data_IF_359993352733
#
_entry.id   IF_359993352733
#
_cell.length_a   1.000
_cell.length_b   1.000
_cell.length_c   1.000
_cell.angle_alpha   90.00
_cell.angle_beta   90.00
_cell.angle_gamma   90.00
#
_symmetry.space_group_name_H-M   'P 1'
#
loop_
_entity.id
_entity.type
_entity.pdbx_description
1 polymer ?
#
# COMPACT_ATOMS: atom_id res chain seq x y z
N UNK A 1 -3.43 -7.91 -26.65
CA UNK A 1 -2.23 -6.87 -25.95
C UNK A 1 -2.26 -7.57 -24.44
N UNK A 2 -0.87 -8.24 -24.39
CA UNK A 2 -0.57 -9.70 -23.35
C UNK A 2 -0.71 -8.30 -21.59
N UNK A 3 -1.08 -9.26 -20.56
CA UNK A 3 -1.17 -8.37 -19.52
C UNK A 3 0.88 -8.43 -19.07
N UNK A 4 1.34 -8.46 -19.58
CA UNK A 4 3.31 -8.95 -19.39
C UNK A 4 3.91 -7.66 -19.55
N UNK A 5 3.04 -6.58 -18.93
CA UNK A 5 4.46 -5.52 -19.16
C UNK A 5 4.19 -4.60 -17.50
N UNK A 6 4.05 -5.13 -16.62
CA UNK A 6 3.96 -4.37 -15.23
C UNK A 6 4.86 -5.21 -14.40
N UNK A 7 4.95 -4.16 -13.29
CA UNK A 7 6.32 -4.53 -12.66
C UNK A 7 5.77 -5.87 -11.75
N UNK A 8 6.83 -6.64 -11.69
CA UNK A 8 6.79 -8.24 -10.47
C UNK A 8 5.95 -7.54 -9.30
N UNK A 9 6.73 -6.51 -8.87
CA UNK A 9 5.82 -5.53 -7.42
C UNK A 9 4.33 -5.69 -7.31
N UNK A 10 3.60 -5.50 -8.76
CA UNK A 10 2.50 -5.36 -9.03
C UNK A 10 1.60 -6.84 -9.19
N UNK A 11 2.11 -8.18 -9.02
CA UNK A 11 1.87 -9.38 -9.51
C UNK A 11 0.38 -9.86 -8.71
N UNK A 12 0.71 -9.33 -7.67
CA UNK A 12 -0.80 -10.22 -6.77
C UNK A 12 -1.40 -8.76 -7.13
N UNK A 13 -1.46 -7.73 -7.05
CA UNK A 13 -2.60 -7.04 -7.65
C UNK A 13 -3.27 -7.32 -8.63
N UNK A 14 -2.24 -7.88 -9.91
CA UNK A 14 -2.85 -8.13 -11.31
C UNK A 14 -3.88 -9.63 -11.27
N UNK A 15 -2.80 -10.25 -10.47
CA UNK A 15 -3.95 -11.40 -10.03
C UNK A 15 -5.40 -11.01 -9.59
N UNK A 16 -5.35 -10.50 -8.32
CA UNK A 16 -6.47 -10.01 -8.12
C UNK A 16 -7.53 -9.39 -8.77
N UNK A 17 -7.24 -8.46 -9.67
CA UNK A 17 -7.84 -7.59 -10.31
C UNK A 17 -8.43 -8.27 -11.98
N UNK A 18 -7.35 -9.38 -12.11
CA UNK A 18 -7.89 -9.35 -13.44
C UNK A 18 -9.02 -10.33 -13.61
N UNK A 19 -9.53 -11.05 -12.55
CA UNK A 19 -11.34 -11.45 -12.79
C UNK A 19 -11.91 -10.63 -12.88
N UNK A 20 -11.91 -9.66 -12.53
CA UNK A 20 -13.23 -8.97 -12.21
C UNK A 20 -13.78 -7.88 -13.72
N UNK A 21 -13.19 -8.33 -15.08
CA UNK A 21 -13.44 -7.93 -15.91
C UNK A 21 -12.97 -6.62 -16.65
N UNK A 22 -14.10 -6.27 -16.87
CA UNK A 22 -13.34 -4.81 -17.69
C UNK A 22 -12.85 -3.71 -16.66
N UNK A 23 -13.49 -3.83 -15.44
CA UNK A 23 -12.90 -2.57 -14.26
C UNK A 23 -11.07 -3.04 -14.06
N UNK A 24 -10.59 -4.54 -13.93
CA UNK A 24 -9.70 -4.69 -13.80
C UNK A 24 -8.81 -4.82 -15.35
N UNK A 25 -9.34 -4.61 -16.57
CA UNK A 25 -8.76 -4.27 -17.29
C UNK A 25 -8.23 -2.44 -17.53
N UNK A 26 -9.50 -1.55 -17.06
CA UNK A 26 -9.48 -0.51 -16.42
C UNK A 26 -7.76 -0.23 -15.95
N UNK A 27 -7.94 -0.62 -14.30
CA UNK A 27 -6.68 -0.27 -13.58
C UNK A 27 -5.66 -1.10 -14.18
N UNK A 28 -5.34 -2.26 -14.75
CA UNK A 28 -3.97 -2.76 -15.25
C UNK A 28 -4.02 -1.75 -16.50
N UNK A 29 -4.63 -1.19 -17.45
CA UNK A 29 -4.23 0.04 -18.07
C UNK A 29 -3.79 1.40 -17.78
N UNK A 30 -4.34 1.82 -16.78
CA UNK A 30 -3.90 2.75 -16.10
C UNK A 30 -2.15 3.13 -15.41
N UNK A 31 -2.76 1.27 -14.63
CA UNK A 31 -1.12 1.37 -14.35
C UNK A 31 0.08 1.07 -15.32
N UNK A 32 -0.26 1.04 -16.56
CA UNK A 32 0.49 0.77 -17.45
C UNK A 32 1.09 2.08 -17.95
N UNK A 33 0.24 3.32 -18.19
CA UNK A 33 -0.04 4.29 -18.30
C UNK A 33 0.30 5.46 -17.24
N UNK A 34 0.47 5.02 -16.07
CA UNK A 34 1.08 5.50 -15.06
C UNK A 34 2.24 5.47 -14.46
N UNK A 35 3.00 4.22 -14.55
CA UNK A 35 4.21 3.63 -14.51
C UNK A 35 5.15 3.97 -15.88
N UNK A 36 6.03 4.80 -15.58
CA UNK A 36 7.39 4.64 -16.42
C UNK A 36 8.34 3.46 -16.17
N UNK A 37 8.54 3.17 -17.83
CA UNK A 37 9.28 1.82 -17.99
C UNK A 37 10.32 2.07 -17.41
N UNK A 38 11.33 3.38 -17.12
CA UNK A 38 12.48 3.59 -16.06
C UNK A 38 12.28 3.15 -14.79
N UNK A 39 10.97 3.53 -14.15
CA UNK A 39 10.97 3.38 -12.71
C UNK A 39 10.63 1.89 -12.45
N UNK A 40 11.38 1.69 -11.03
CA UNK A 40 11.02 0.31 -10.41
C UNK A 40 10.06 1.04 -8.99
N UNK A 41 8.78 -0.17 -8.87
CA UNK A 41 8.35 -0.30 -8.13
C UNK A 41 8.92 -0.51 -6.77
N UNK A 42 9.39 0.42 -5.25
CA UNK A 42 9.63 0.12 -4.15
C UNK A 42 8.57 -0.48 -3.03
N UNK A 43 7.40 -0.15 -2.89
CA UNK A 43 6.10 -0.35 -2.29
C UNK A 43 5.23 -0.22 -3.51
N UNK A 44 4.17 -1.03 -3.05
CA UNK A 44 3.03 -1.49 -3.32
C UNK A 44 1.95 -1.66 -2.18
N UNK A 45 1.05 -0.76 -1.87
CA UNK A 45 -0.12 -1.62 -0.90
C UNK A 45 -1.45 -0.64 -1.18
N UNK A 46 -2.27 -1.92 -1.64
CA UNK A 46 -3.79 -2.13 -1.83
C UNK A 46 -4.09 -2.27 -0.74
N UNK A 47 -5.89 -1.55 -0.95
CA UNK A 47 -6.93 -2.59 -0.46
C UNK A 47 -8.15 -2.49 -1.38
N UNK A 48 -7.97 -4.03 -1.83
CA UNK A 48 -9.04 -4.05 -2.56
C UNK A 48 -10.72 -4.66 -2.15
N UNK A 49 -11.64 -4.02 -2.07
CA UNK A 49 -12.78 -4.68 -1.80
C UNK A 49 -13.65 -5.43 -3.06
N UNK A 50 -14.51 -6.64 -3.21
CA UNK A 50 -14.71 -7.30 -3.85
C UNK A 50 -16.05 -7.87 -2.95
N UNK A 51 -17.01 -8.86 -3.77
CA UNK A 51 -17.88 -9.33 -3.55
C UNK A 51 -17.36 -10.35 -2.70
N UNK A 52 -18.18 -11.42 -1.87
CA UNK A 52 -17.94 -12.76 -1.16
C UNK A 52 -17.99 -13.61 -2.88
N UNK A 53 -18.89 -13.06 -3.45
CA UNK A 53 -19.04 -14.34 -4.70
C UNK A 53 -17.44 -14.45 -5.42
N UNK A 54 -16.61 -12.96 -5.61
CA UNK A 54 -15.36 -13.02 -6.34
C UNK A 54 -14.08 -14.51 -5.62
N UNK A 55 -14.52 -14.01 -3.78
CA UNK A 55 -13.87 -14.61 -3.21
C UNK A 55 -13.61 -16.17 -3.58
N UNK A 56 -14.66 -16.78 -3.63
CA UNK A 56 -15.29 -18.07 -4.32
C UNK A 56 -15.39 -18.42 -5.19
N UNK A 57 -14.68 -18.00 -6.43
CA UNK A 57 -14.05 -18.18 -7.57
C UNK A 57 -15.52 -18.11 -8.75
N UNK A 58 -16.61 -17.49 -7.87
CA UNK A 58 -17.70 -17.03 -8.88
C UNK A 58 -17.44 -15.64 -9.49
N UNK A 59 -18.74 -15.14 -10.38
CA UNK A 59 -18.79 -13.52 -10.40
C UNK A 59 -19.22 -13.17 -9.90
N UNK A 60 -18.31 -11.90 -9.30
CA UNK A 60 -18.95 -10.81 -8.12
C UNK A 60 -18.88 -9.73 -8.44
N UNK A 61 -19.32 -8.47 -7.84
CA UNK A 61 -19.16 -7.18 -7.65
C UNK A 61 -17.64 -6.80 -7.69
N UNK A 62 -16.94 -5.73 -8.04
CA UNK A 62 -16.11 -4.89 -7.77
C UNK A 62 -16.45 -3.87 -6.58
N UNK A 63 -16.11 -4.41 -5.81
CA UNK A 63 -16.34 -2.85 -4.47
C UNK A 63 -15.79 -1.62 -4.86
N UNK A 64 -14.61 -1.79 -4.93
CA UNK A 64 -13.40 -0.63 -4.85
C UNK A 64 -12.01 -1.07 -4.87
N UNK A 65 -11.03 -0.27 -4.95
CA UNK A 65 -9.63 -0.30 -5.02
C UNK A 65 -8.80 0.96 -4.78
N UNK A 66 -7.68 0.98 -3.29
CA UNK A 66 -7.28 2.56 -3.43
C UNK A 66 -5.59 1.53 -2.90
N UNK A 67 -4.87 2.29 -3.86
CA UNK A 67 -3.85 1.68 -4.04
C UNK A 67 -2.63 2.75 -4.16
N UNK A 68 -1.83 2.86 -3.31
CA UNK A 68 -0.26 3.38 -3.05
C UNK A 68 0.61 3.01 -3.28
N UNK A 69 1.30 3.59 -4.36
CA UNK A 69 2.68 3.63 -5.07
C UNK A 69 3.49 3.84 -4.39
N UNK A 70 4.70 3.27 -4.02
CA UNK A 70 6.51 4.11 -4.06
C UNK A 70 7.15 3.70 -4.88
N UNK A 71 7.31 4.48 -5.97
CA UNK A 71 8.72 4.21 -7.07
C UNK A 71 9.73 5.05 -6.29
N UNK A 72 10.88 4.53 -7.64
CA UNK A 72 12.08 5.72 -7.20
C UNK A 72 12.49 7.07 -7.55
N UNK A 73 11.17 7.32 -7.89
CA UNK A 73 10.84 8.96 -8.55
C UNK A 73 9.45 9.63 -8.12
N UNK A 74 8.74 8.62 -7.28
CA UNK A 74 7.08 9.49 -7.57
C UNK A 74 6.61 8.23 -6.36
N UNK A 75 5.66 9.17 -5.70
CA UNK A 75 4.18 8.22 -4.95
C UNK A 75 3.20 8.64 -6.25
N UNK A 76 2.30 7.56 -6.40
CA UNK A 76 1.22 7.82 -6.96
C UNK A 76 0.16 7.12 -5.97
N UNK A 77 -1.06 7.74 -5.72
CA UNK A 77 -2.16 7.20 -4.89
C UNK A 77 -3.50 7.33 -6.15
N UNK A 78 -3.82 6.03 -6.18
CA UNK A 78 -4.67 5.78 -7.61
C UNK A 78 -6.23 4.78 -6.57
N UNK A 79 -7.44 5.35 -6.57
CA UNK A 79 -8.63 5.14 -6.19
C UNK A 79 -9.41 5.12 -7.09
N UNK A 80 -10.05 3.42 -7.29
CA UNK A 80 -11.04 2.97 -8.12
C UNK A 80 -12.29 2.62 -7.21
N UNK A 81 -13.25 3.36 -7.17
CA UNK A 81 -14.62 3.58 -7.09
C UNK A 81 -15.45 3.39 -7.92
N UNK A 82 -16.72 2.93 -7.15
CA UNK A 82 -18.05 2.59 -8.12
C UNK A 82 -18.47 4.17 -8.47
N UNK A 83 -18.35 5.07 -8.10
CA UNK A 83 -18.67 6.47 -8.57
C UNK A 83 -18.23 7.83 -8.63
N UNK A 84 -16.49 7.15 -8.53
CA UNK A 84 -15.43 8.07 -8.98
C UNK A 84 -14.12 7.40 -8.88
N UNK A 85 -12.71 7.68 -9.42
CA UNK A 85 -11.95 7.44 -9.69
C UNK A 85 -11.07 8.90 -9.56
N UNK A 86 -9.95 8.38 -8.43
CA UNK A 86 -9.00 9.45 -8.00
C UNK A 86 -7.38 9.16 -8.51
N UNK A 87 -6.61 9.97 -8.79
CA UNK A 87 -5.59 9.77 -9.49
C UNK A 87 -4.64 11.14 -8.45
N UNK A 88 -3.24 10.68 -7.97
CA UNK A 88 -2.72 11.66 -7.36
C UNK A 88 -0.95 11.23 -7.47
N UNK A 89 -0.49 12.04 -7.86
CA UNK A 89 1.15 11.86 -8.42
C UNK A 89 1.72 12.68 -7.71
N UNK A 90 2.85 12.85 -7.38
CA UNK A 90 3.77 13.35 -6.63
C UNK A 90 5.05 13.03 -7.13
N UNK A 91 6.13 13.95 -7.55
CA UNK A 91 7.61 13.83 -7.33
C UNK A 91 7.98 13.69 -5.92
N UNK A 92 9.08 12.60 -5.62
CA UNK A 92 9.35 12.32 -4.44
C UNK A 92 11.04 11.93 -4.11
N UNK A 93 11.61 12.60 -3.80
CA UNK A 93 13.35 12.41 -3.66
C UNK A 93 13.77 11.17 -2.85
N UNK A 94 13.42 11.29 -1.22
CA UNK A 94 13.21 10.45 0.19
C UNK A 94 11.94 10.50 0.46
N UNK A 95 11.97 8.87 1.69
CA UNK A 95 11.55 9.51 2.59
C UNK A 95 12.30 9.87 4.07
N UNK A 96 11.55 11.26 4.17
CA UNK A 96 12.74 11.68 5.14
C UNK A 96 12.08 11.41 7.06
N UNK A 97 11.02 10.80 7.05
CA UNK A 97 10.23 10.34 8.51
C UNK A 97 8.99 9.37 7.97
N UNK A 98 9.49 7.81 8.99
CA UNK A 98 8.51 7.14 9.25
C UNK A 98 8.00 6.66 10.75
N UNK A 99 6.46 6.73 10.96
CA UNK A 99 6.59 6.20 11.88
C UNK A 99 5.61 5.09 11.57
N UNK A 100 5.11 4.00 12.96
CA UNK A 100 4.26 3.18 12.87
C UNK A 100 4.11 3.22 14.46
N UNK A 101 2.75 3.09 14.83
CA UNK A 101 2.27 3.63 16.32
C UNK A 101 1.42 2.00 16.08
N UNK A 102 0.98 0.81 16.67
CA UNK A 102 0.14 -0.28 16.89
C UNK A 102 -0.22 0.07 18.48
N UNK A 103 -2.16 -0.24 17.98
CA UNK A 103 -2.83 -0.45 18.96
C UNK A 103 -3.09 -1.89 19.59
N UNK A 104 -3.31 -2.12 20.32
CA UNK A 104 -3.40 -3.44 20.89
C UNK A 104 -4.96 -3.06 21.64
N UNK A 105 -5.82 -4.39 21.93
CA UNK A 105 -7.05 -4.60 22.80
C UNK A 105 -6.52 -4.30 23.92
N UNK A 106 -6.89 -3.31 24.79
CA UNK A 106 -6.60 -2.81 25.98
C UNK A 106 -8.02 -3.33 26.90
N UNK A 107 -7.57 -4.49 27.76
CA UNK A 107 -9.40 -5.29 28.05
C UNK A 107 -8.58 -5.79 29.10
N UNK A 108 -7.66 -5.83 30.27
CA UNK A 108 -7.43 -6.68 31.02
C UNK A 108 -6.55 -5.54 32.07
N UNK A 109 -7.17 -5.40 33.38
CA UNK A 109 -6.24 -4.88 34.15
C UNK A 109 -4.69 -5.17 34.38
N UNK A 110 -4.16 -4.04 34.01
CA UNK A 110 -2.75 -3.86 34.17
C UNK A 110 -2.15 -3.36 32.37
N UNK A 111 -2.46 -2.15 32.69
CA UNK A 111 -1.32 -0.99 31.80
C UNK A 111 -0.18 -1.44 31.59
N UNK A 112 0.57 -1.77 30.33
CA UNK A 112 1.91 -1.53 30.02
C UNK A 112 2.93 -2.70 30.91
N UNK A 113 2.73 -3.56 30.15
CA UNK A 113 4.05 -5.13 29.82
C UNK A 113 3.98 -5.22 28.63
N UNK A 114 5.49 -4.86 28.34
CA UNK A 114 5.61 -5.17 26.59
C UNK A 114 5.38 -6.44 26.84
N UNK A 115 5.97 -7.39 27.80
CA UNK A 115 6.27 -9.19 28.21
C UNK A 115 5.41 -9.90 28.03
N UNK A 116 3.81 -8.99 28.20
CA UNK A 116 2.63 -10.14 27.57
C UNK A 116 2.21 -10.23 26.31
N UNK A 117 3.20 -9.56 25.30
CA UNK A 117 2.86 -8.96 23.75
C UNK A 117 3.46 -10.17 23.28
N UNK A 118 5.22 -10.59 23.85
CA UNK A 118 5.98 -11.56 23.20
C UNK A 118 5.14 -13.26 23.50
N UNK A 119 4.36 -13.01 24.69
CA UNK A 119 3.72 -14.69 25.18
C UNK A 119 2.32 -14.89 24.13
N UNK A 120 1.95 -13.91 23.80
CA UNK A 120 0.71 -14.26 23.64
C UNK A 120 0.37 -14.09 21.98
N UNK A 121 1.47 -13.76 21.37
CA UNK A 121 1.70 -13.02 20.08
C UNK A 121 1.71 -11.54 19.47
N UNK A 122 2.68 -11.55 19.45
CA UNK A 122 2.48 -9.68 18.82
C UNK A 122 1.07 -9.57 17.64
N UNK A 123 -0.39 -9.16 18.58
CA UNK A 123 -1.11 -8.81 16.84
C UNK A 123 -2.42 -7.83 17.47
N UNK A 124 -1.31 -6.57 16.99
CA UNK A 124 -2.31 -5.57 17.16
C UNK A 124 -3.11 -5.16 16.47
N UNK A 125 -4.52 -4.85 16.93
CA UNK A 125 -5.60 -4.12 16.43
C UNK A 125 -6.04 -3.59 15.47
N UNK A 126 -5.08 -2.41 15.85
CA UNK A 126 -4.81 -1.04 14.64
C UNK A 126 -3.17 -0.81 14.88
N UNK A 127 -3.68 -0.53 13.52
CA UNK A 127 -1.54 0.08 13.08
C UNK A 127 -1.78 1.50 12.25
N UNK A 128 -1.43 2.26 12.62
CA UNK A 128 -1.20 3.59 11.90
C UNK A 128 0.22 3.66 11.56
N UNK A 129 0.57 4.25 10.00
CA UNK A 129 1.52 4.42 9.35
C UNK A 129 1.53 5.73 8.77
N UNK A 130 2.46 6.29 9.43
CA UNK A 130 3.17 7.71 8.87
C UNK A 130 4.20 8.08 8.29
N UNK A 131 4.47 8.49 6.91
CA UNK A 131 5.48 8.31 5.94
C UNK A 131 5.75 10.05 5.60
N UNK A 132 6.79 10.71 5.61
CA UNK A 132 6.71 12.06 5.37
C UNK A 132 7.82 11.99 4.18
N UNK A 133 7.46 12.47 2.67
CA UNK A 133 8.28 12.41 1.84
C UNK A 133 9.16 14.01 1.51
N UNK A 134 10.02 13.70 1.49
CA UNK A 134 10.92 15.44 1.03
C UNK A 134 11.13 15.18 -0.62
N UNK A 135 11.43 16.14 -1.50
CA UNK A 135 11.75 17.07 -2.66
C UNK A 135 13.39 16.19 -2.62
N UNK A 136 14.10 17.05 -3.64
CA UNK A 136 15.63 17.23 -3.77
C UNK A 136 15.92 17.99 -3.01
N UNK A 137 15.51 19.17 -2.75
CA UNK A 137 15.84 20.42 -2.19
C UNK A 137 15.81 19.96 -0.47
N UNK A 138 14.88 19.14 0.21
CA UNK A 138 15.15 18.77 1.25
C UNK A 138 13.33 19.70 1.84
N UNK A 139 12.24 19.76 1.32
CA UNK A 139 11.39 20.39 1.46
C UNK A 139 9.78 19.27 1.19
N UNK A 140 9.27 19.07 2.33
CA UNK A 140 8.12 18.14 2.64
C UNK A 140 7.13 18.46 1.35
N UNK A 141 7.49 17.59 0.72
CA UNK A 141 6.02 17.25 -0.10
C UNK A 141 4.78 16.77 -0.19
N UNK A 142 4.46 15.56 0.69
CA UNK A 142 3.23 14.43 1.01
C UNK A 142 3.78 14.08 2.38
N UNK A 143 2.89 14.02 2.59
CA UNK A 143 2.33 12.88 4.18
C UNK A 143 1.79 12.04 3.60
N UNK A 144 2.08 10.70 3.74
CA UNK A 144 1.34 9.34 3.53
C UNK A 144 0.64 8.53 4.70
N UNK A 145 -0.72 9.08 5.41
CA UNK A 145 -0.90 8.19 6.51
C UNK A 145 -1.63 7.19 5.51
N UNK A 146 -1.72 5.95 6.76
CA UNK A 146 -2.14 4.56 6.51
C UNK A 146 -2.80 3.87 7.97
N UNK A 147 -3.91 3.99 7.57
CA UNK A 147 -4.90 3.26 9.02
C UNK A 147 -4.88 1.55 8.81
N UNK A 148 -4.64 0.72 9.31
CA UNK A 148 -5.30 -0.71 9.02
C UNK A 148 -5.82 -1.10 10.56
N UNK A 149 -7.05 -2.11 10.61
CA UNK A 149 -7.66 -2.07 11.42
C UNK A 149 -8.36 -3.62 11.16
N UNK A 150 -7.61 -4.27 9.64
CA UNK A 150 -8.28 -5.55 9.09
C UNK A 150 -6.53 -6.29 9.28
N UNK A 151 -7.09 -7.81 10.15
CA UNK A 151 -5.88 -8.54 9.72
C UNK A 151 -4.63 -8.73 8.70
N UNK A 152 -5.44 -8.96 7.11
CA UNK A 152 -5.06 -8.92 6.09
C UNK A 152 -3.71 -7.23 5.59
N UNK A 153 -4.53 -6.22 6.52
CA UNK A 153 -4.04 -4.77 5.93
C UNK A 153 -2.97 -4.84 7.19
N UNK A 154 -3.11 -4.82 8.13
CA UNK A 154 -1.92 -5.21 9.55
C UNK A 154 -0.55 -6.43 8.98
N UNK A 155 -0.91 -7.35 8.62
CA UNK A 155 -0.10 -7.80 7.92
C UNK A 155 1.06 -7.62 6.72
N UNK A 156 0.13 -7.02 5.86
CA UNK A 156 0.72 -6.27 4.41
C UNK A 156 1.27 -5.39 4.92
N UNK A 157 1.11 -4.51 6.16
CA UNK A 157 1.68 -3.07 6.21
C UNK A 157 3.03 -3.53 7.36
N UNK A 158 3.26 -4.90 7.81
CA UNK A 158 4.46 -4.84 8.58
C UNK A 158 5.56 -6.01 7.78
N UNK A 159 4.74 -6.55 6.37
CA UNK A 159 5.66 -6.84 5.33
C UNK A 159 6.43 -6.05 4.40
N UNK A 160 6.05 -4.27 4.63
CA UNK A 160 6.59 -4.03 3.96
C UNK A 160 7.37 -2.80 4.72
N UNK A 161 7.81 -3.08 6.48
CA UNK A 161 8.25 -2.32 7.23
C UNK A 161 9.84 -2.61 6.93
N UNK A 162 10.94 -3.82 6.61
CA UNK A 162 11.91 -3.57 6.79
C UNK A 162 12.39 -2.84 5.63
N UNK A 163 11.90 -2.97 4.42
CA UNK A 163 11.61 -1.99 2.99
C UNK A 163 11.91 -0.80 3.30
N UNK A 164 10.41 0.02 3.86
CA UNK A 164 10.42 1.20 4.23
C UNK A 164 11.16 1.99 5.13
N UNK A 165 12.16 0.80 6.17
CA UNK A 165 13.03 1.38 7.31
C UNK A 165 14.09 1.13 6.52
N UNK A 166 14.63 0.39 5.22
CA UNK A 166 15.78 0.25 4.89
C UNK A 166 16.06 2.04 3.42
N UNK A 167 14.83 2.65 3.70
CA UNK A 167 14.81 3.57 2.47
C UNK A 167 14.90 4.88 3.30
N UNK A 168 14.01 5.30 4.65
CA UNK A 168 14.61 6.14 5.24
C UNK A 168 15.55 7.18 5.09
N UNK A 169 15.61 8.32 4.77
CA UNK A 169 16.72 8.66 4.31
C UNK A 169 17.89 9.19 3.37
N UNK A 170 17.60 8.01 2.58
CA UNK A 170 18.24 7.46 1.28
C UNK A 170 17.14 8.62 0.11
N UNK A 171 18.30 8.77 -0.86
CA UNK A 171 17.29 8.91 -2.24
C UNK A 171 16.89 7.56 -2.98
N UNK A 172 15.62 7.74 -3.21
CA UNK A 172 15.10 6.63 -3.86
C UNK A 172 15.40 6.29 -5.24
N UNK A 173 16.02 7.05 -6.10
CA UNK A 173 16.66 7.21 -7.23
C UNK A 173 17.56 6.00 -7.07
N UNK A 174 18.54 5.91 -6.03
CA UNK A 174 19.62 5.22 -5.92
C UNK A 174 18.86 3.30 -5.62
N UNK A 175 17.75 2.99 -6.04
CA UNK A 175 17.70 2.05 -5.20
C UNK A 175 17.42 0.68 -6.46
#
# INVERSE_FOLDING_TARGET
MSVDNLPEALNDLVEKVTPLGPIGTLISRTLKVMLSPSEKVLISFHQLQTSEAIAAGQPGSFGSLDLKLLTTERYLSLGFYPTYHHFEVRDVHKISHFSMQNRFATGYEGEGDATTAEERGFNPIEIVLEIRFEDEHGQEVLTWNQDASRAEDIRTLFKQLPVLSSLVGKALKQQ
#
